data_IF_412446395079
#
_entry.id   IF_412446395079
#
_cell.length_a   1.000
_cell.length_b   1.000
_cell.length_c   1.000
_cell.angle_alpha   90.00
_cell.angle_beta   90.00
_cell.angle_gamma   90.00
#
_symmetry.space_group_name_H-M   'P 1'
#
loop_
_entity.id
_entity.type
_entity.pdbx_description
1 polymer ?
#
# COMPACT_ATOMS: atom_id res chain seq x y z
N UNK A 1 2.17 31.32 -9.02
CA UNK A 1 2.24 30.74 -7.68
C UNK A 1 1.64 29.69 -7.01
N UNK A 2 0.96 28.92 -7.09
CA UNK A 2 1.16 27.39 -7.61
C UNK A 2 0.11 26.34 -6.79
N UNK A 3 -0.74 26.73 -6.82
CA UNK A 3 -1.83 25.87 -6.16
C UNK A 3 -1.85 24.25 -6.65
N UNK A 4 -1.13 23.53 -5.75
CA UNK A 4 -1.06 22.44 -6.56
C UNK A 4 -2.23 21.54 -6.18
N UNK A 5 -3.32 21.34 -7.31
CA UNK A 5 -4.51 20.53 -6.76
C UNK A 5 -3.72 19.08 -6.53
N UNK A 6 -3.96 18.77 -5.06
CA UNK A 6 -4.10 17.65 -4.39
C UNK A 6 -5.43 16.77 -5.04
N UNK A 7 -5.10 15.90 -6.27
CA UNK A 7 -6.03 14.95 -6.34
C UNK A 7 -6.54 13.96 -5.51
N UNK A 8 -7.27 13.93 -4.70
CA UNK A 8 -7.79 13.59 -3.91
C UNK A 8 -8.75 12.38 -4.80
N UNK A 9 -8.34 11.43 -5.51
CA UNK A 9 -8.91 10.21 -5.74
C UNK A 9 -9.56 9.30 -4.89
N UNK A 10 -11.08 10.10 -4.64
CA UNK A 10 -12.27 9.53 -4.05
C UNK A 10 -12.75 8.49 -4.42
N UNK A 11 -11.93 7.13 -4.42
CA UNK A 11 -13.06 5.73 -4.88
C UNK A 11 -13.78 5.71 -4.13
N UNK A 12 -15.67 5.98 -4.92
CA UNK A 12 -16.84 6.40 -4.50
C UNK A 12 -16.66 4.28 -4.04
N UNK A 13 -16.53 3.47 -3.36
CA UNK A 13 -17.44 2.62 -3.04
C UNK A 13 -19.08 2.60 -2.27
N UNK A 14 -19.94 2.36 -2.92
CA UNK A 14 -21.08 2.91 -2.29
C UNK A 14 -21.11 1.59 -1.00
N UNK A 15 -20.60 2.18 0.13
CA UNK A 15 -21.53 1.98 1.24
C UNK A 15 -20.04 2.32 2.21
N UNK A 16 -20.48 3.02 3.29
CA UNK A 16 -20.31 3.71 4.59
C UNK A 16 -19.22 3.35 5.16
N UNK A 17 -18.05 1.85 5.03
CA UNK A 17 -16.51 1.65 5.56
C UNK A 17 -15.52 2.21 4.56
N UNK A 18 -14.97 3.26 5.65
CA UNK A 18 -14.01 3.94 4.65
C UNK A 18 -12.78 2.89 5.27
N UNK A 19 -12.18 2.43 4.49
CA UNK A 19 -10.31 1.88 4.92
C UNK A 19 -9.77 2.34 6.33
N UNK A 20 -9.26 1.31 6.97
CA UNK A 20 -8.03 1.58 7.85
C UNK A 20 -7.37 2.60 7.26
N UNK A 21 -6.63 2.58 6.12
CA UNK A 21 -6.00 3.34 5.82
C UNK A 21 -6.03 4.51 5.01
N UNK A 22 -7.76 4.52 4.50
CA UNK A 22 -8.75 6.00 4.44
C UNK A 22 -8.55 6.97 5.79
N UNK A 23 -8.87 6.14 6.60
CA UNK A 23 -8.46 6.87 7.84
C UNK A 23 -7.62 7.36 8.23
N UNK A 24 -6.36 6.49 8.16
CA UNK A 24 -5.33 7.21 8.43
C UNK A 24 -4.58 8.53 7.31
N UNK A 25 -5.00 8.44 6.57
CA UNK A 25 -4.72 9.54 5.50
C UNK A 25 -5.60 10.64 5.84
N UNK A 26 -6.70 10.64 6.09
CA UNK A 26 -7.35 11.72 6.38
C UNK A 26 -7.05 12.15 7.86
N UNK A 27 -6.45 11.23 8.28
CA UNK A 27 -6.18 11.83 10.48
C UNK A 27 -4.57 12.22 10.13
N UNK A 28 -3.59 11.81 9.28
CA UNK A 28 -2.53 12.46 8.57
C UNK A 28 -2.41 14.01 7.87
N UNK A 29 -3.84 14.19 7.14
CA UNK A 29 -4.18 15.45 6.93
C UNK A 29 -4.18 16.52 7.79
N UNK A 30 -5.46 16.04 8.68
CA UNK A 30 -5.63 16.56 9.86
C UNK A 30 -4.55 16.99 11.17
N UNK A 31 -3.29 16.36 11.05
CA UNK A 31 -2.44 16.32 11.87
C UNK A 31 -1.31 17.59 11.37
N UNK A 32 -1.43 17.48 9.91
CA UNK A 32 -0.46 18.23 9.19
C UNK A 32 -0.98 19.90 8.75
N UNK A 33 -2.00 20.06 8.90
CA UNK A 33 -3.34 21.09 8.88
C UNK A 33 -2.93 21.73 10.61
N UNK A 34 -3.25 20.78 11.96
CA UNK A 34 -2.83 21.12 13.28
C UNK A 34 -1.28 21.43 13.31
N UNK A 35 -0.40 20.72 12.49
CA UNK A 35 0.84 21.44 12.57
C UNK A 35 1.60 22.80 12.27
N UNK A 36 0.76 23.03 10.73
CA UNK A 36 0.58 24.41 10.56
C UNK A 36 0.84 25.75 11.18
N UNK A 37 -0.92 25.61 11.88
CA UNK A 37 -1.46 26.06 13.04
C UNK A 37 -0.97 26.49 14.10
N UNK A 38 -0.60 25.64 14.52
CA UNK A 38 0.30 25.48 15.87
C UNK A 38 2.19 26.28 15.62
N UNK A 39 2.31 26.07 14.59
CA UNK A 39 3.86 27.03 13.64
C UNK A 39 3.61 28.39 14.25
N UNK A 40 2.06 28.83 13.38
CA UNK A 40 1.84 29.97 13.07
C UNK A 40 1.20 30.39 14.34
N UNK A 41 0.94 30.28 15.34
CA UNK A 41 0.72 30.04 16.75
C UNK A 41 2.08 30.42 17.41
N UNK A 42 2.75 30.22 17.10
CA UNK A 42 4.55 29.55 17.72
C UNK A 42 4.34 28.96 18.83
N UNK A 43 3.32 28.22 19.03
CA UNK A 43 3.25 26.91 19.82
C UNK A 43 4.32 25.91 20.05
N UNK A 44 5.81 26.07 19.53
CA UNK A 44 6.28 24.78 19.12
C UNK A 44 6.57 23.51 19.89
N UNK A 45 6.14 23.81 21.22
CA UNK A 45 5.99 22.32 22.17
C UNK A 45 4.73 21.35 21.34
N UNK A 46 3.84 22.44 21.00
CA UNK A 46 2.40 21.40 20.29
C UNK A 46 2.96 20.86 18.90
N UNK A 47 3.66 21.69 18.15
CA UNK A 47 4.07 21.30 16.81
C UNK A 47 5.04 20.20 16.73
N UNK A 48 6.64 20.22 17.84
CA UNK A 48 7.41 19.33 18.11
C UNK A 48 6.63 18.07 18.37
N UNK A 49 5.29 18.07 19.18
CA UNK A 49 4.59 16.52 19.47
C UNK A 49 4.01 16.07 17.92
N UNK A 50 3.12 16.98 17.61
CA UNK A 50 2.26 17.01 16.09
C UNK A 50 3.16 16.05 15.25
N UNK A 51 4.87 17.23 15.14
CA UNK A 51 5.72 16.35 13.57
C UNK A 51 5.98 14.84 14.77
N UNK A 52 5.89 14.48 15.50
CA UNK A 52 6.44 13.16 16.30
C UNK A 52 5.62 12.76 15.90
N UNK A 53 4.06 12.67 15.82
CA UNK A 53 2.62 11.65 15.48
C UNK A 53 2.36 11.77 13.76
N UNK A 54 2.78 12.69 13.34
CA UNK A 54 2.67 12.29 11.79
C UNK A 54 3.96 11.67 11.47
N UNK A 55 5.29 11.64 12.06
CA UNK A 55 6.69 10.94 11.74
C UNK A 55 6.06 9.07 11.84
N UNK A 56 5.57 9.00 13.49
CA UNK A 56 4.97 7.26 13.54
C UNK A 56 4.05 7.16 12.86
N UNK A 57 2.94 7.78 12.69
CA UNK A 57 1.83 7.43 11.18
C UNK A 57 2.82 6.90 9.76
N UNK A 58 3.58 8.13 9.59
CA UNK A 58 4.15 7.71 8.13
C UNK A 58 5.13 6.27 8.61
N UNK A 59 5.79 6.29 9.35
CA UNK A 59 6.61 4.86 9.18
C UNK A 59 5.82 3.83 9.33
N UNK A 60 4.88 3.69 10.85
CA UNK A 60 3.82 2.81 10.21
C UNK A 60 2.98 2.06 9.10
N UNK A 61 3.29 3.03 8.00
CA UNK A 61 2.84 3.19 6.54
C UNK A 61 3.81 2.33 5.77
N UNK A 62 5.09 2.83 6.10
CA UNK A 62 5.71 2.09 5.54
C UNK A 62 6.34 0.71 6.02
N UNK A 63 6.28 0.36 7.40
CA UNK A 63 6.20 -0.81 7.60
C UNK A 63 5.35 -1.49 7.02
N UNK A 64 4.36 -1.41 6.94
CA UNK A 64 2.92 -1.96 6.92
C UNK A 64 3.41 -2.58 5.00
N UNK A 65 3.94 -1.29 4.29
CA UNK A 65 4.26 -1.69 3.12
C UNK A 65 5.56 -2.71 2.52
N UNK A 66 6.56 -2.55 3.53
CA UNK A 66 7.85 -3.65 3.62
C UNK A 66 7.31 -5.08 3.83
N UNK A 67 6.23 -5.09 5.05
CA UNK A 67 5.78 -6.33 5.57
C UNK A 67 5.13 -7.15 4.36
N UNK A 68 4.23 -6.69 3.66
CA UNK A 68 2.90 -7.34 2.72
C UNK A 68 4.46 -7.48 1.37
N UNK A 69 5.17 -6.32 1.32
CA UNK A 69 6.49 -6.97 -0.06
C UNK A 69 6.93 -8.17 0.67
N UNK A 70 7.78 -8.23 1.73
CA UNK A 70 8.17 -9.47 2.24
C UNK A 70 7.66 -10.46 2.50
N UNK A 71 6.32 -11.07 2.86
CA UNK A 71 5.27 -11.50 2.57
C UNK A 71 5.17 -12.15 1.21
N UNK A 72 5.09 -11.29 0.15
CA UNK A 72 4.97 -11.19 -1.28
C UNK A 72 6.45 -12.35 -1.74
N UNK A 73 7.04 -11.61 -1.73
CA UNK A 73 8.48 -12.72 -1.67
C UNK A 73 8.83 -14.11 -0.97
N UNK A 74 8.30 -13.76 -0.19
CA UNK A 74 8.78 -15.08 0.52
C UNK A 74 7.34 -16.06 0.53
N UNK A 75 6.20 -15.45 -0.14
CA UNK A 75 5.08 -16.87 -0.70
C UNK A 75 5.27 -16.61 -2.06
N UNK A 76 6.33 -16.50 -2.87
CA UNK A 76 7.11 -16.96 -4.13
C UNK A 76 8.13 -17.75 -3.97
N UNK A 77 9.37 -17.61 -3.13
CA UNK A 77 10.37 -18.29 -2.52
C UNK A 77 9.53 -19.49 -2.65
N UNK A 78 8.65 -19.83 -1.79
CA UNK A 78 8.14 -20.76 -1.20
C UNK A 78 6.76 -21.84 -2.45
N UNK A 79 6.32 -21.22 -3.21
CA UNK A 79 5.55 -21.40 -4.41
C UNK A 79 4.40 -21.73 -3.43
N UNK A 80 4.23 -20.61 -2.30
CA UNK A 80 2.73 -21.23 -1.87
C UNK A 80 1.91 -20.45 -1.93
N UNK A 81 0.59 -21.27 -2.96
CA UNK A 81 -0.42 -20.41 -3.20
C UNK A 81 -1.59 -19.74 -2.23
N UNK A 82 -1.52 -20.53 -1.78
CA UNK A 82 -2.02 -20.16 0.10
C UNK A 82 -1.56 -18.82 0.34
N UNK A 83 -0.42 -18.94 0.77
CA UNK A 83 0.87 -17.31 1.03
C UNK A 83 0.42 -16.72 0.58
N UNK A 84 0.49 -16.80 -1.06
CA UNK A 84 0.23 -15.50 -2.11
C UNK A 84 -1.34 -15.64 -2.01
N UNK A 85 -2.31 -16.01 -1.84
CA UNK A 85 -3.73 -15.56 -2.18
C UNK A 85 -3.73 -14.31 -1.07
N UNK A 86 -3.03 -14.66 0.32
CA UNK A 86 -2.89 -13.56 1.73
C UNK A 86 -2.39 -12.12 0.99
N UNK A 87 -1.58 -12.19 0.37
CA UNK A 87 -1.21 -10.73 0.36
C UNK A 87 -1.62 -10.04 -1.33
N UNK A 88 -2.60 -10.34 -1.77
CA UNK A 88 -2.86 -9.52 -2.71
C UNK A 88 -4.76 -9.52 -2.40
N UNK A 89 -4.81 -8.20 -3.15
CA UNK A 89 -6.18 -7.97 -2.61
C UNK A 89 -7.10 -8.84 -3.19
N UNK A 90 -8.57 -8.71 -2.94
CA UNK A 90 -9.69 -9.88 -3.37
C UNK A 90 -10.73 -9.22 -4.08
N UNK A 91 -10.32 -8.86 -5.21
CA UNK A 91 -11.11 -7.76 -5.96
C UNK A 91 -10.77 -7.95 -7.52
N UNK A 92 -11.68 -7.32 -8.15
CA UNK A 92 -11.74 -7.28 -9.63
C UNK A 92 -10.42 -5.85 -10.42
N UNK A 93 -10.24 -5.29 -8.89
CA UNK A 93 -9.47 -3.96 -9.09
C UNK A 93 -7.57 -4.05 -9.38
N UNK A 94 -7.07 -5.45 -9.14
CA UNK A 94 -5.87 -5.88 -9.05
C UNK A 94 -5.67 -6.49 -10.37
N UNK A 95 -4.32 -6.08 -11.08
CA UNK A 95 -3.72 -6.74 -12.22
C UNK A 95 -1.96 -6.84 -11.90
N UNK A 96 -1.97 -7.97 -12.92
CA UNK A 96 -0.22 -8.76 -12.63
C UNK A 96 -0.05 -8.59 -14.07
N UNK A 97 1.30 -8.44 -14.05
CA UNK A 97 2.15 -8.00 -15.74
C UNK A 97 3.16 -9.03 -15.24
N UNK A 98 3.35 -10.48 -16.03
CA UNK A 98 4.55 -11.29 -16.17
C UNK A 98 5.24 -10.40 -17.29
N UNK A 99 6.30 -11.02 -17.58
CA UNK A 99 7.53 -10.65 -18.13
C UNK A 99 6.95 -11.38 -19.76
N UNK A 100 6.95 -10.15 -20.94
CA UNK A 100 6.62 -10.94 -21.82
C UNK A 100 5.02 -11.55 -22.20
N UNK A 101 4.20 -11.38 -21.16
CA UNK A 101 3.38 -11.24 -21.12
C UNK A 101 2.18 -10.27 -21.51
N UNK A 102 0.40 -10.44 -21.62
CA UNK A 102 0.07 -9.28 -21.55
C UNK A 102 -0.77 -9.00 -19.92
N UNK A 103 -0.94 -7.99 -19.94
CA UNK A 103 -2.00 -7.86 -18.37
C UNK A 103 -2.91 -8.83 -18.02
N UNK A 104 -3.10 -9.46 -17.01
CA UNK A 104 -3.89 -10.18 -16.02
C UNK A 104 -4.85 -9.61 -15.39
N UNK A 105 -5.99 -9.51 -15.47
CA UNK A 105 -6.62 -8.49 -14.17
C UNK A 105 -7.79 -9.68 -13.49
N UNK A 106 -7.92 -8.90 -11.98
CA UNK A 106 -8.96 -9.93 -11.38
C UNK A 106 -8.33 -11.04 -10.34
N UNK A 107 -8.56 -10.97 -9.23
CA UNK A 107 -8.11 -11.89 -8.34
C UNK A 107 -8.11 -13.55 -8.55
N UNK A 108 -9.21 -13.87 -9.35
CA UNK A 108 -9.03 -15.37 -9.41
C UNK A 108 -8.10 -15.72 -10.83
N UNK A 109 -8.13 -14.93 -12.10
CA UNK A 109 -6.91 -14.83 -12.78
C UNK A 109 -5.53 -14.54 -12.36
N UNK A 110 -5.61 -13.86 -12.02
CA UNK A 110 -4.31 -13.20 -11.13
C UNK A 110 -3.65 -14.98 -10.48
N UNK A 111 -4.50 -15.30 -9.66
CA UNK A 111 -4.04 -16.68 -8.82
C UNK A 111 -3.69 -17.35 -9.40
N UNK A 112 -4.96 -17.57 -10.96
CA UNK A 112 -4.57 -18.84 -11.65
C UNK A 112 -2.87 -18.71 -12.10
N UNK A 113 -2.57 -17.92 -12.70
CA UNK A 113 -0.90 -17.36 -13.40
C UNK A 113 -0.21 -17.75 -12.47
N UNK A 114 0.04 -17.36 -10.96
CA UNK A 114 0.73 -17.55 -9.96
C UNK A 114 0.74 -19.20 -9.76
N UNK A 115 -0.36 -19.88 -9.41
CA UNK A 115 -0.71 -21.25 -9.62
C UNK A 115 0.39 -21.97 -10.77
N UNK A 116 -0.04 -21.71 -11.90
CA UNK A 116 0.75 -22.16 -13.51
C UNK A 116 2.22 -21.83 -12.95
N UNK A 117 3.09 -20.75 -12.87
CA UNK A 117 4.10 -19.87 -12.71
C UNK A 117 5.05 -21.14 -11.10
N UNK A 118 4.12 -21.13 -10.27
CA UNK A 118 4.45 -22.40 -9.06
C UNK A 118 5.07 -24.05 -9.84
N UNK A 119 4.27 -24.09 -10.38
CA UNK A 119 3.98 -25.76 -11.11
C UNK A 119 4.82 -25.65 -12.12
N UNK A 120 5.43 -24.59 -12.80
CA UNK A 120 6.11 -25.08 -13.90
C UNK A 120 7.53 -24.94 -13.47
N UNK A 121 8.11 -24.55 -12.26
CA UNK A 121 9.35 -24.25 -11.22
C UNK A 121 10.24 -23.42 -11.98
N UNK A 122 9.75 -22.46 -12.48
CA UNK A 122 10.49 -21.48 -13.76
C UNK A 122 10.75 -19.95 -12.93
N UNK A 123 11.42 -19.85 -12.66
CA UNK A 123 12.22 -18.37 -12.45
C UNK A 123 12.26 -18.33 -10.77
N UNK A 124 13.54 -17.77 -10.04
CA UNK A 124 13.97 -17.83 -9.21
C UNK A 124 14.30 -15.73 -9.31
N UNK A 125 13.78 -14.84 -8.85
CA UNK A 125 13.71 -13.67 -8.56
C UNK A 125 14.50 -13.44 -7.05
N UNK A 126 15.32 -13.05 -6.44
CA UNK A 126 15.50 -12.41 -5.25
C UNK A 126 15.32 -10.90 -5.37
N UNK A 127 15.57 -10.70 -3.74
CA UNK A 127 14.87 -9.02 -3.89
C UNK A 127 16.87 -8.10 -4.24
N UNK A 128 17.81 -9.25 -4.73
CA UNK A 128 18.94 -8.62 -4.88
C UNK A 128 18.83 -8.34 -6.59
N UNK A 129 17.52 -8.61 -7.32
CA UNK A 129 17.53 -8.65 -8.80
C UNK A 129 16.07 -7.22 -8.82
N UNK A 130 16.34 -6.80 -7.97
CA UNK A 130 15.41 -5.14 -7.89
C UNK A 130 16.23 -3.94 -7.46
#
# INVERSE_FOLDING_TARGET
>A
RGNALRTHVVCLSSGGWQSEEEQKEIQLTSLEEQLEQAVEQERYGDAARLRDEIHALHDDSVVAVLSANCAFYTAFEKRDILEMQKVWFRGEEISVIHPLHAPVSGFREVMATWSKIFASGAVKITTADV
#
